data_IF_055974923751
#
_entry.id   IF_055974923751
#
_cell.length_a   1.000
_cell.length_b   1.000
_cell.length_c   1.000
_cell.angle_alpha   90.00
_cell.angle_beta   90.00
_cell.angle_gamma   90.00
#
_symmetry.space_group_name_H-M   'P 1'
#
loop_
_entity.id
_entity.type
_entity.pdbx_description
1 polymer ?
#
# COMPACT_ATOMS: atom_id res chain seq x y z
N UNK A 1 13.97 11.33 -22.09
CA UNK A 1 12.72 10.78 -21.37
C UNK A 1 13.03 12.17 -20.24
N UNK A 2 13.53 12.38 -19.95
CA UNK A 2 14.31 13.37 -18.49
C UNK A 2 12.59 14.48 -18.92
N UNK A 3 12.85 14.87 -20.07
CA UNK A 3 11.61 16.10 -20.11
C UNK A 3 10.14 15.78 -19.47
N UNK A 4 10.05 14.41 -20.04
CA UNK A 4 8.83 14.14 -19.52
C UNK A 4 9.01 13.49 -17.86
N UNK A 5 9.48 13.14 -17.77
CA UNK A 5 9.96 13.00 -15.91
C UNK A 5 9.70 14.58 -15.62
N UNK A 6 10.37 15.44 -16.00
CA UNK A 6 10.73 16.63 -15.41
C UNK A 6 9.22 17.36 -15.23
N UNK A 7 8.39 17.25 -16.83
CA UNK A 7 7.16 17.82 -16.81
C UNK A 7 6.08 17.17 -15.66
N UNK A 8 6.15 15.99 -15.77
CA UNK A 8 5.64 15.41 -14.66
C UNK A 8 5.61 15.19 -13.28
N UNK A 9 6.68 15.26 -12.96
CA UNK A 9 7.45 16.20 -11.40
C UNK A 9 6.98 17.59 -10.99
N UNK A 10 7.13 18.68 -12.32
CA UNK A 10 6.26 19.42 -12.20
C UNK A 10 4.76 19.41 -11.96
N UNK A 11 4.14 19.04 -12.56
CA UNK A 11 2.26 18.98 -12.67
C UNK A 11 2.25 18.16 -11.02
N UNK A 12 2.98 17.13 -10.93
CA UNK A 12 2.83 16.46 -9.08
C UNK A 12 3.05 17.36 -8.15
N UNK A 13 4.22 18.36 -8.47
CA UNK A 13 4.13 19.75 -7.69
C UNK A 13 2.93 20.68 -7.46
N UNK A 14 2.78 21.06 -8.61
CA UNK A 14 1.67 21.92 -8.58
C UNK A 14 0.66 21.35 -7.99
N UNK A 15 -0.37 20.29 -8.05
CA UNK A 15 -1.28 19.19 -7.73
C UNK A 15 -1.27 19.49 -6.31
N UNK A 16 -0.11 18.52 -5.42
CA UNK A 16 0.42 19.13 -4.12
C UNK A 16 0.46 20.37 -2.94
N UNK A 17 0.52 21.34 -4.10
CA UNK A 17 0.74 22.57 -3.28
C UNK A 17 -0.99 23.38 -3.54
N UNK A 18 -1.27 22.70 -4.59
CA UNK A 18 -2.96 23.17 -4.37
C UNK A 18 -3.53 23.25 -2.60
N UNK A 19 -5.03 24.12 -2.46
CA UNK A 19 -5.19 24.84 -1.17
C UNK A 19 -5.97 23.02 -0.94
N UNK A 20 -5.78 22.62 0.28
CA UNK A 20 -6.90 21.64 0.55
C UNK A 20 -7.87 21.83 1.46
N UNK A 21 -9.38 21.34 0.80
CA UNK A 21 -10.21 21.00 1.32
C UNK A 21 -10.05 20.87 3.23
N UNK A 22 -10.90 21.79 3.77
CA UNK A 22 -11.28 21.90 4.99
C UNK A 22 -11.45 20.34 5.86
N UNK A 23 -10.62 20.19 6.77
CA UNK A 23 -10.31 18.79 7.07
C UNK A 23 -9.18 17.95 6.13
N UNK A 24 -8.65 18.12 5.54
CA UNK A 24 -7.66 17.32 4.92
C UNK A 24 -6.21 18.01 4.65
N UNK A 25 -5.51 17.42 5.49
CA UNK A 25 -3.85 17.34 5.79
C UNK A 25 -3.19 17.70 4.30
N UNK A 26 -3.12 16.51 3.74
CA UNK A 26 -2.48 16.74 2.19
C UNK A 26 -3.19 16.41 0.97
N UNK A 27 -2.50 16.55 -0.50
CA UNK A 27 -3.22 16.24 -1.56
C UNK A 27 -2.00 14.76 -1.38
N UNK A 28 -2.64 14.20 -2.11
CA UNK A 28 -1.88 12.83 -2.45
C UNK A 28 -2.01 12.50 -3.77
N UNK A 29 -0.55 11.76 -4.96
CA UNK A 29 -1.25 11.50 -6.12
C UNK A 29 -1.60 10.19 -6.42
N UNK A 30 -2.14 9.82 -7.30
CA UNK A 30 -2.67 7.99 -7.49
C UNK A 30 -1.56 7.48 -7.10
N UNK A 31 -1.70 6.53 -6.69
CA UNK A 31 -0.25 5.51 -6.40
C UNK A 31 0.65 5.59 -5.14
N UNK A 32 0.87 6.99 -4.55
CA UNK A 32 1.27 7.52 -3.56
C UNK A 32 0.74 6.67 -1.89
N UNK A 33 0.00 6.94 -2.07
CA UNK A 33 -0.98 5.90 -0.84
C UNK A 33 -0.81 4.84 -1.10
N UNK A 34 -0.70 3.48 -2.13
CA UNK A 34 -0.73 2.05 -2.27
C UNK A 34 1.08 2.60 -1.99
N UNK A 35 2.03 2.88 -2.59
CA UNK A 35 3.41 3.15 -2.34
C UNK A 35 3.66 2.89 -1.03
N UNK A 36 2.97 3.69 -0.22
CA UNK A 36 3.62 4.14 1.47
C UNK A 36 3.20 3.27 2.13
N UNK A 37 2.21 2.71 2.24
CA UNK A 37 0.94 1.42 2.52
C UNK A 37 2.36 0.25 2.05
N UNK A 38 2.25 -0.09 0.83
CA UNK A 38 3.57 -0.71 0.46
C UNK A 38 5.03 -0.77 1.04
N UNK A 39 5.55 0.21 1.57
CA UNK A 39 6.86 0.50 2.37
C UNK A 39 6.57 0.58 3.70
N UNK A 40 5.44 0.76 4.44
CA UNK A 40 4.82 0.03 5.53
C UNK A 40 5.06 -0.98 5.72
N UNK A 41 4.22 -1.77 5.12
CA UNK A 41 3.99 -3.35 5.09
C UNK A 41 5.21 -4.14 4.98
N UNK A 42 6.09 -3.67 3.92
CA UNK A 42 7.05 -4.23 3.89
C UNK A 42 8.34 -4.13 5.42
N UNK A 43 8.05 -3.31 5.88
CA UNK A 43 8.97 -3.15 7.23
C UNK A 43 8.16 -4.01 8.46
N UNK A 44 6.85 -3.50 8.35
CA UNK A 44 5.93 -3.82 9.35
C UNK A 44 5.29 -5.47 9.72
N UNK A 45 5.62 -5.58 8.41
CA UNK A 45 4.60 -6.70 8.33
C UNK A 45 2.80 -6.49 7.49
N UNK A 46 1.91 -7.57 7.30
CA UNK A 46 0.49 -7.24 6.42
C UNK A 46 0.23 -7.76 7.54
N UNK A 47 -0.92 -6.91 8.61
CA UNK A 47 -1.96 -7.13 9.34
C UNK A 47 -3.28 -7.57 8.67
N UNK A 48 -3.37 -8.95 8.93
CA UNK A 48 -4.57 -9.82 8.42
C UNK A 48 -5.00 -9.98 9.60
N UNK A 49 -6.58 -9.85 9.80
CA UNK A 49 -7.80 -10.28 10.54
C UNK A 49 -7.67 -12.17 10.62
N UNK A 50 -8.09 -12.43 11.88
CA UNK A 50 -8.31 -13.98 12.02
C UNK A 50 -9.42 -14.65 11.32
N UNK A 51 -10.50 -14.34 10.27
CA UNK A 51 -10.79 -14.75 9.59
C UNK A 51 -10.37 -15.35 8.20
N UNK A 52 -9.72 -14.15 7.71
CA UNK A 52 -8.56 -14.13 6.27
C UNK A 52 -7.63 -15.31 6.93
N UNK A 53 -6.84 -14.95 8.47
CA UNK A 53 -5.73 -16.33 8.66
C UNK A 53 -6.57 -17.43 8.81
N UNK A 54 -7.56 -17.65 9.28
CA UNK A 54 -8.19 -18.73 9.31
C UNK A 54 -8.13 -19.77 7.67
N UNK A 55 -8.31 -18.66 6.40
CA UNK A 55 -8.86 -19.28 5.33
C UNK A 55 -7.41 -19.35 4.99
N UNK A 56 -6.35 -18.90 5.21
CA UNK A 56 -5.67 -19.33 4.46
C UNK A 56 -4.73 -20.81 5.07
N UNK A 57 -5.13 -20.47 6.61
CA UNK A 57 -4.80 -22.16 7.25
C UNK A 57 -5.85 -23.20 6.04
N UNK A 58 -6.73 -23.36 6.05
CA UNK A 58 -7.71 -24.17 5.70
C UNK A 58 -6.97 -24.54 4.31
N UNK A 59 -6.70 -23.63 3.33
CA UNK A 59 -6.37 -23.69 1.85
C UNK A 59 -4.73 -24.03 2.06
N UNK A 60 -3.77 -24.20 2.97
CA UNK A 60 -2.71 -24.57 2.65
C UNK A 60 -2.90 -26.29 3.41
N UNK A 61 -3.49 -26.46 4.62
CA UNK A 61 -4.00 -27.81 4.29
C UNK A 61 -4.58 -28.56 3.37
N UNK A 62 -5.79 -28.19 2.76
CA UNK A 62 -6.23 -28.84 1.23
C UNK A 62 -5.35 -29.07 -0.06
N UNK A 63 -3.96 -28.11 0.53
CA UNK A 63 -2.88 -28.56 -0.52
C UNK A 63 -1.93 -29.96 -0.08
N UNK A 64 -1.84 -29.70 1.28
CA UNK A 64 -0.81 -30.77 2.50
C UNK A 64 0.65 -30.08 2.72
N UNK A 65 0.15 -28.54 3.11
CA UNK A 65 1.05 -27.40 3.45
C UNK A 65 0.62 -27.57 5.14
N UNK A 66 1.44 -28.04 5.90
CA UNK A 66 1.23 -27.58 7.21
C UNK A 66 1.46 -26.26 7.95
N UNK A 67 0.46 -25.41 8.55
CA UNK A 67 0.13 -24.32 8.71
C UNK A 67 0.78 -24.21 9.84
N UNK A 68 0.77 -24.73 10.45
CA UNK A 68 1.45 -24.31 12.25
C UNK A 68 2.96 -24.42 12.05
N UNK A 69 3.67 -24.32 10.92
CA UNK A 69 4.98 -23.88 10.92
C UNK A 69 5.17 -22.38 11.22
N UNK A 70 4.31 -22.07 10.88
CA UNK A 70 4.20 -20.28 10.74
C UNK A 70 3.37 -19.11 12.57
N UNK A 71 2.78 -20.25 13.59
CA UNK A 71 2.44 -19.82 14.29
C UNK A 71 3.45 -19.32 15.35
#
# INVERSE_FOLDING_TARGET
>A
LDWYYDEVEGLINHVKSSRTAPGVDEILIPGEPEFRMAEKRRREGIELDETTWQQIREAAELVGIDPEKWN
#
